data_IF_167420116221
#
_entry.id   IF_167420116221
#
_cell.length_a   1.000
_cell.length_b   1.000
_cell.length_c   1.000
_cell.angle_alpha   90.00
_cell.angle_beta   90.00
_cell.angle_gamma   90.00
#
_symmetry.space_group_name_H-M   'P 1'
#
loop_
_entity.id
_entity.type
_entity.pdbx_description
1 polymer ?
#
# COMPACT_ATOMS: atom_id res chain seq x y z
N UNK A 1 28.74 -18.06 -8.10
CA UNK A 1 27.15 -17.49 -7.83
C UNK A 1 26.08 -18.22 -7.27
N UNK A 2 26.58 -17.94 -5.56
CA UNK A 2 25.40 -18.58 -5.17
C UNK A 2 24.11 -17.84 -5.12
N UNK A 3 22.88 -18.33 -5.30
CA UNK A 3 21.71 -17.97 -5.74
C UNK A 3 21.38 -17.50 -4.58
N UNK A 4 21.74 -16.82 -3.70
CA UNK A 4 20.24 -16.17 -2.41
C UNK A 4 19.47 -16.38 -2.28
N UNK A 5 18.84 -17.31 -2.30
CA UNK A 5 16.83 -16.97 -1.86
C UNK A 5 16.66 -16.12 -0.58
N UNK A 6 16.09 -15.32 -1.29
CA UNK A 6 15.68 -14.14 -0.23
C UNK A 6 14.23 -14.17 0.02
N UNK A 7 14.03 -15.63 1.21
CA UNK A 7 13.02 -15.91 1.76
C UNK A 7 12.08 -14.84 2.42
N UNK A 8 12.87 -13.80 2.63
CA UNK A 8 12.43 -12.03 3.08
C UNK A 8 11.94 -11.60 2.59
N UNK A 9 12.66 -11.25 1.29
CA UNK A 9 12.17 -10.59 0.03
C UNK A 9 10.81 -11.01 -0.29
N UNK A 10 10.69 -12.13 -0.41
CA UNK A 10 9.46 -12.51 -1.20
C UNK A 10 8.08 -12.68 0.01
N UNK A 11 8.30 -12.67 1.16
CA UNK A 11 7.62 -12.34 2.32
C UNK A 11 7.07 -10.74 2.06
N UNK A 12 8.18 -10.16 2.54
CA UNK A 12 7.72 -8.42 2.65
C UNK A 12 7.19 -7.92 1.23
N UNK A 13 7.74 -8.84 0.55
CA UNK A 13 6.66 -8.13 -0.79
C UNK A 13 4.99 -8.58 -1.04
N UNK A 14 4.63 -9.92 -0.08
CA UNK A 14 3.33 -10.67 0.07
C UNK A 14 2.96 -9.52 1.45
N UNK A 15 3.59 -8.96 2.16
CA UNK A 15 2.91 -8.23 3.22
C UNK A 15 2.58 -7.13 2.97
N UNK A 16 3.84 -6.01 2.22
CA UNK A 16 3.32 -4.80 1.23
C UNK A 16 2.14 -5.09 0.50
N UNK A 17 1.92 -6.21 -0.21
CA UNK A 17 0.27 -6.15 -0.96
C UNK A 17 -0.99 -6.54 -0.40
N UNK A 18 -0.70 -7.43 0.99
CA UNK A 18 -1.64 -7.37 2.03
C UNK A 18 -2.16 -5.66 2.61
N UNK A 19 -0.75 -4.81 2.78
CA UNK A 19 -1.38 -3.85 3.13
C UNK A 19 -1.68 -2.70 2.53
N UNK A 20 -1.53 -2.81 0.97
CA UNK A 20 -1.72 -2.11 -0.19
C UNK A 20 -3.33 -2.26 -0.42
N UNK A 21 -3.78 -4.10 -0.38
CA UNK A 21 -5.22 -4.65 -0.70
C UNK A 21 -6.29 -3.73 0.73
N UNK A 22 -5.54 -3.50 1.92
CA UNK A 22 -6.19 -3.14 2.78
C UNK A 22 -6.34 -1.26 3.06
N UNK A 23 -5.53 -0.95 2.75
CA UNK A 23 -5.62 0.27 2.01
C UNK A 23 -6.70 0.82 0.92
N UNK A 24 -6.81 -0.40 0.01
CA UNK A 24 -7.74 -0.31 -1.35
C UNK A 24 -8.97 -0.46 -0.40
N UNK A 25 -9.01 -1.13 0.39
CA UNK A 25 -10.11 -1.77 0.95
C UNK A 25 -11.16 -0.66 1.99
N UNK A 26 -10.40 -0.52 3.18
CA UNK A 26 -10.96 0.96 3.84
C UNK A 26 -11.26 2.35 3.09
N UNK A 27 -10.40 2.19 1.88
CA UNK A 27 -10.27 3.75 1.21
C UNK A 27 -11.99 3.35 0.41
N UNK A 28 -12.31 2.43 -0.60
CA UNK A 28 -13.27 2.28 -0.93
C UNK A 28 -14.66 2.46 0.25
N UNK A 29 -14.64 1.32 1.27
CA UNK A 29 -15.51 1.49 2.28
C UNK A 29 -15.88 3.04 2.74
N UNK A 30 -14.55 3.64 3.38
CA UNK A 30 -14.61 5.36 3.81
C UNK A 30 -15.41 6.03 2.44
N UNK A 31 -15.05 5.86 1.44
CA UNK A 31 -15.49 6.53 0.29
C UNK A 31 -17.02 6.39 -0.59
N UNK A 32 -17.08 4.95 -0.95
CA UNK A 32 -18.36 4.52 -1.23
C UNK A 32 -19.61 4.66 -0.47
N UNK A 33 -19.17 4.01 1.03
CA UNK A 33 -19.61 3.93 2.36
C UNK A 33 -20.23 5.56 2.75
N UNK A 34 -19.65 6.63 2.48
CA UNK A 34 -19.86 8.23 2.67
C UNK A 34 -19.34 7.75 4.44
N UNK A 35 -18.29 7.11 4.42
CA UNK A 35 -18.62 6.79 6.05
C UNK A 35 -16.88 7.71 6.52
N UNK A 36 -17.56 8.92 7.10
CA UNK A 36 -16.06 9.90 7.91
C UNK A 36 -15.55 8.83 8.66
N UNK A 37 -15.59 8.36 9.83
CA UNK A 37 -15.58 7.42 10.82
C UNK A 37 -14.26 6.31 10.29
N UNK A 38 -14.60 5.73 8.95
CA UNK A 38 -13.40 4.88 8.62
C UNK A 38 -11.99 6.48 7.21
N UNK A 39 -12.49 7.36 7.56
CA UNK A 39 -11.18 8.24 6.46
C UNK A 39 -10.02 7.70 7.35
N UNK A 40 -10.05 8.23 9.00
CA UNK A 40 -8.38 8.63 9.88
C UNK A 40 -8.42 6.69 9.08
N UNK A 41 -8.50 5.41 9.53
CA UNK A 41 -8.26 4.60 9.28
C UNK A 41 -7.62 4.11 7.97
N UNK A 42 -8.22 4.50 6.81
CA UNK A 42 -7.79 4.52 5.39
C UNK A 42 -6.61 5.17 5.22
N UNK A 43 -6.20 6.26 5.44
CA UNK A 43 -5.34 7.16 5.84
C UNK A 43 -4.06 6.99 6.28
N UNK A 44 -4.43 5.88 7.49
CA UNK A 44 -2.94 5.63 8.22
C UNK A 44 -3.39 4.01 7.71
N UNK A 45 -3.62 3.13 7.25
CA UNK A 45 -3.61 2.30 5.98
C UNK A 45 -2.79 2.50 5.09
N UNK A 46 -3.41 3.85 4.47
CA UNK A 46 -2.02 4.30 3.13
C UNK A 46 -0.67 4.32 3.55
N UNK A 47 -0.45 4.79 4.86
CA UNK A 47 0.60 5.49 5.67
C UNK A 47 1.47 4.31 5.56
N UNK A 48 0.73 3.39 6.65
CA UNK A 48 1.51 1.74 6.55
C UNK A 48 1.73 1.38 5.41
N UNK A 49 1.24 1.37 4.44
CA UNK A 49 1.89 0.35 3.24
C UNK A 49 2.35 1.05 2.34
N UNK A 50 2.52 2.72 2.79
CA UNK A 50 3.22 3.75 2.12
C UNK A 50 4.89 3.44 2.60
N UNK A 51 5.05 3.34 4.66
CA UNK A 51 6.29 3.24 4.82
C UNK A 51 7.07 1.34 4.67
N UNK A 52 6.26 0.76 3.99
CA UNK A 52 6.59 -0.06 3.50
C UNK A 52 7.14 -0.83 2.03
N UNK A 53 6.40 0.11 1.39
CA UNK A 53 7.28 0.27 0.36
C UNK A 53 8.71 1.06 -0.06
N UNK A 54 9.11 1.96 1.06
CA UNK A 54 10.18 2.39 1.09
C UNK A 54 11.55 0.69 1.44
N UNK A 55 10.91 0.11 1.83
CA UNK A 55 11.99 -0.92 1.87
C UNK A 55 13.06 -0.71 0.63
N UNK A 56 14.34 -0.83 1.02
CA UNK A 56 15.62 -0.96 0.12
C UNK A 56 15.83 -2.19 -0.60
N UNK A 57 15.44 -3.56 0.01
CA UNK A 57 15.22 -4.99 -0.42
C UNK A 57 14.63 -4.91 -1.11
N UNK A 58 13.41 -4.53 -0.95
CA UNK A 58 12.15 -4.96 -2.34
C UNK A 58 12.36 -3.88 -3.39
N UNK A 59 13.51 -2.51 -3.38
CA UNK A 59 13.49 -1.79 -4.46
C UNK A 59 14.67 -2.48 -5.43
N UNK A 60 15.36 -3.27 -4.45
CA UNK A 60 16.71 -4.08 -5.45
C UNK A 60 16.10 -5.29 -5.86
N UNK A 61 14.90 -5.89 -5.69
CA UNK A 61 14.20 -7.70 -5.53
C UNK A 61 13.20 -6.71 -6.83
N UNK A 62 12.42 -5.68 -6.75
CA UNK A 62 11.32 -5.79 -7.86
C UNK A 62 10.97 -4.67 -7.53
N UNK A 63 11.67 -3.34 -8.32
CA UNK A 63 10.92 -2.07 -8.86
C UNK A 63 9.70 -2.28 -9.25
N UNK A 64 9.74 -2.70 -10.31
CA UNK A 64 8.20 -2.33 -10.60
C UNK A 64 7.03 -2.96 -10.34
N UNK A 65 7.45 -3.88 -9.13
CA UNK A 65 6.36 -4.24 -8.42
C UNK A 65 6.15 -2.92 -7.61
N UNK A 66 7.04 -2.62 -6.85
CA UNK A 66 7.04 -1.38 -5.68
C UNK A 66 6.04 -0.27 -6.09
N UNK A 67 6.68 0.06 -8.26
CA UNK A 67 5.91 1.29 -8.49
C UNK A 67 4.78 1.04 -8.74
N UNK A 68 4.37 -0.12 -8.85
CA UNK A 68 2.99 -0.31 -9.17
C UNK A 68 2.01 -0.51 -7.92
N UNK A 69 2.22 -0.87 -6.48
CA UNK A 69 2.37 -0.57 -5.23
C UNK A 69 2.03 1.34 -4.90
N UNK A 70 2.78 1.72 -5.34
CA UNK A 70 2.94 3.20 -4.96
C UNK A 70 1.68 3.82 -5.60
N UNK A 71 1.69 3.94 -6.94
CA UNK A 71 0.70 4.14 -7.91
C UNK A 71 -0.86 3.77 -6.71
N UNK A 72 -0.81 2.77 -6.95
CA UNK A 72 -2.38 2.07 -5.78
C UNK A 72 -2.64 2.99 -4.60
N UNK A 73 -1.26 3.47 -4.02
CA UNK A 73 -1.66 4.14 -2.74
C UNK A 73 -2.25 5.52 -2.90
N UNK A 74 -1.41 6.16 -3.81
CA UNK A 74 -1.45 7.63 -4.64
C UNK A 74 -3.28 7.59 -5.24
N UNK A 75 -3.43 6.97 -6.10
CA UNK A 75 -5.03 6.29 -6.65
C UNK A 75 -5.89 6.48 -4.88
N UNK A 76 -5.37 5.81 -3.83
CA UNK A 76 -6.25 5.73 -2.75
C UNK A 76 -6.22 6.83 -2.18
N UNK A 77 -5.27 7.85 -1.84
CA UNK A 77 -4.94 9.08 -1.46
C UNK A 77 -5.71 9.84 -1.94
N UNK A 78 -5.84 9.86 -3.37
CA UNK A 78 -6.45 10.69 -4.51
C UNK A 78 -8.29 10.50 -4.22
N UNK A 79 -8.28 8.95 -3.65
CA UNK A 79 -9.89 9.14 -3.50
C UNK A 79 -10.81 9.75 -2.50
N UNK A 80 -9.47 9.62 -0.86
CA UNK A 80 -9.87 9.99 0.29
C UNK A 80 -9.65 12.05 -0.04
N UNK A 81 -9.23 12.65 -0.74
CA UNK A 81 -8.71 13.69 -0.82
C UNK A 81 -9.94 14.20 -1.33
N UNK A 82 -10.17 13.58 -2.74
CA UNK A 82 -12.03 14.26 -2.78
C UNK A 82 -13.40 14.33 -2.15
N UNK A 83 -13.13 13.29 -1.63
CA UNK A 83 -14.13 12.70 -0.45
C UNK A 83 -14.24 13.55 0.59
N UNK A 84 -13.20 14.31 1.28
CA UNK A 84 -13.13 15.37 1.93
C UNK A 84 -13.33 16.68 1.36
N UNK A 85 -13.08 16.94 0.47
CA UNK A 85 -13.69 18.14 -0.44
C UNK A 85 -15.05 18.75 -0.45
#
# INVERSE_FOLDING_TARGET
MDSEFFPNGLTDKRQLELAVETAQKTTGAATRGQNSTLVESAHQAIQDARTMSQSSELQALDQDFLQKQRMLLDDCQHQLDEFEK
#
